data_IF_228771789724
#
_entry.id   IF_228771789724
#
_cell.length_a   1.000
_cell.length_b   1.000
_cell.length_c   1.000
_cell.angle_alpha   90.00
_cell.angle_beta   90.00
_cell.angle_gamma   90.00
#
_symmetry.space_group_name_H-M   'P 1'
#
loop_
_entity.id
_entity.type
_entity.pdbx_description
1 polymer ?
#
# COMPACT_ATOMS: atom_id res chain seq x y z
N UNK A 1 -12.53 -16.83 -17.47
CA UNK A 1 -10.95 -16.71 -17.53
C UNK A 1 -9.99 -17.30 -16.00
N UNK A 2 -9.02 -17.99 -16.23
CA UNK A 2 -8.41 -18.87 -15.47
C UNK A 2 -7.33 -17.65 -14.60
N UNK A 3 -6.87 -17.81 -13.64
CA UNK A 3 -6.28 -17.35 -12.60
C UNK A 3 -4.62 -17.95 -13.01
N UNK A 4 -4.05 -16.75 -13.37
CA UNK A 4 -2.72 -17.16 -13.18
C UNK A 4 -1.56 -16.36 -12.66
N UNK A 5 -0.21 -16.80 -11.93
CA UNK A 5 0.54 -15.62 -11.71
C UNK A 5 1.95 -15.77 -12.42
N UNK A 6 2.23 -14.62 -12.60
CA UNK A 6 3.77 -14.38 -13.66
C UNK A 6 4.93 -13.74 -12.38
N UNK A 7 5.59 -14.38 -11.87
CA UNK A 7 6.59 -14.00 -11.13
C UNK A 7 7.38 -12.43 -11.70
N UNK A 8 7.90 -11.58 -11.20
CA UNK A 8 8.65 -10.79 -11.86
C UNK A 8 10.23 -11.04 -11.53
N UNK A 9 11.07 -10.40 -12.87
CA UNK A 9 12.42 -10.72 -12.38
C UNK A 9 13.11 -9.88 -11.42
N UNK A 10 12.18 -9.61 -10.34
CA UNK A 10 13.01 -9.33 -9.46
C UNK A 10 13.22 -9.25 -7.99
N UNK A 11 14.00 -8.67 -6.90
CA UNK A 11 13.63 -9.16 -5.20
C UNK A 11 12.52 -9.24 -4.84
N UNK A 12 11.47 -9.15 -5.58
CA UNK A 12 10.08 -8.57 -4.78
C UNK A 12 8.88 -8.80 -6.27
N UNK A 13 7.89 -9.31 -6.21
CA UNK A 13 6.86 -8.59 -7.10
C UNK A 13 6.40 -10.42 -7.79
N UNK A 14 4.98 -10.29 -7.77
CA UNK A 14 4.55 -11.07 -9.18
C UNK A 14 2.93 -10.32 -9.64
N UNK A 15 2.49 -11.12 -10.69
CA UNK A 15 1.52 -10.00 -11.27
C UNK A 15 0.43 -11.33 -11.49
N UNK A 16 -0.28 -10.89 -11.11
CA UNK A 16 -1.78 -11.96 -10.97
C UNK A 16 -2.62 -10.93 -12.39
N UNK A 17 -3.17 -12.52 -13.22
CA UNK A 17 -3.64 -12.15 -14.03
C UNK A 17 -5.14 -13.23 -14.16
N UNK A 18 -6.28 -13.07 -15.11
CA UNK A 18 -7.04 -13.83 -15.59
C UNK A 18 -8.33 -13.57 -14.48
N UNK A 19 -8.19 -12.30 -13.53
CA UNK A 19 -9.32 -12.32 -12.53
C UNK A 19 -9.78 -11.13 -12.54
N UNK A 20 -11.37 -10.87 -12.31
CA UNK A 20 -12.02 -9.66 -12.17
C UNK A 20 -12.01 -9.14 -11.06
N UNK A 21 -11.74 -8.34 -10.06
CA UNK A 21 -11.95 -7.73 -8.95
C UNK A 21 -12.77 -7.30 -8.48
N UNK A 22 -13.70 -6.65 -9.48
CA UNK A 22 -15.03 -6.24 -9.44
C UNK A 22 -15.97 -7.24 -9.02
N UNK A 23 -15.98 -8.69 -9.18
CA UNK A 23 -16.25 -9.73 -9.09
C UNK A 23 -15.99 -10.24 -7.36
N UNK A 24 -16.97 -11.20 -7.06
CA UNK A 24 -16.55 -12.27 -6.07
C UNK A 24 -15.65 -13.63 -6.52
N UNK A 25 -14.54 -13.60 -5.66
CA UNK A 25 -13.67 -14.33 -6.45
C UNK A 25 -14.02 -15.63 -5.66
N UNK A 26 -13.73 -17.11 -6.28
CA UNK A 26 -13.55 -18.44 -5.59
C UNK A 26 -12.64 -17.83 -4.13
N UNK A 27 -12.88 -18.73 -3.69
CA UNK A 27 -12.18 -19.08 -1.95
C UNK A 27 -10.27 -19.72 -2.40
N UNK A 28 -10.76 -20.36 -3.46
CA UNK A 28 -9.24 -21.04 -3.95
C UNK A 28 -8.37 -20.10 -4.67
N UNK A 29 -9.05 -18.80 -5.15
CA UNK A 29 -8.38 -17.87 -6.10
C UNK A 29 -8.07 -16.89 -4.64
N UNK A 30 -8.69 -16.39 -3.99
CA UNK A 30 -8.09 -15.95 -2.65
C UNK A 30 -7.10 -16.47 -1.92
N UNK A 31 -6.71 -17.66 -2.39
CA UNK A 31 -5.73 -18.60 -1.44
C UNK A 31 -4.56 -18.52 -2.08
N UNK A 32 -4.92 -18.62 -3.67
CA UNK A 32 -3.55 -18.36 -4.53
C UNK A 32 -3.15 -16.78 -3.98
N UNK A 33 -3.89 -16.07 -4.60
CA UNK A 33 -3.59 -14.54 -4.12
C UNK A 33 -2.67 -14.17 -2.73
N UNK A 34 -3.33 -14.76 -1.98
CA UNK A 34 -2.85 -14.35 -0.50
C UNK A 34 -1.48 -15.45 -0.51
N UNK A 35 -0.84 -16.39 -0.50
CA UNK A 35 0.03 -17.32 -1.10
C UNK A 35 1.07 -16.26 -1.91
N UNK A 36 0.17 -16.19 -3.15
CA UNK A 36 1.62 -15.25 -3.79
C UNK A 36 2.14 -14.18 -3.14
N UNK A 37 1.28 -13.55 -2.54
CA UNK A 37 1.26 -12.18 -1.99
C UNK A 37 2.77 -12.40 -0.51
N UNK A 38 2.24 -13.79 0.26
CA UNK A 38 3.17 -14.06 1.41
C UNK A 38 5.02 -14.33 0.79
N UNK A 39 4.82 -14.94 -0.46
CA UNK A 39 5.93 -15.36 -1.42
C UNK A 39 7.15 -14.06 -1.69
N UNK A 40 6.24 -13.39 -2.73
CA UNK A 40 6.45 -12.19 -3.44
C UNK A 40 6.35 -10.68 -2.77
N UNK A 41 5.78 -10.57 -1.20
CA UNK A 41 5.40 -9.50 -0.67
C UNK A 41 4.48 -8.42 -1.63
N UNK A 42 4.32 -8.37 -2.86
CA UNK A 42 4.09 -7.77 -3.30
C UNK A 42 2.73 -8.10 -4.65
N UNK A 43 1.75 -7.75 -4.75
CA UNK A 43 1.57 -8.46 -6.02
C UNK A 43 0.31 -7.36 -7.03
N UNK A 44 0.48 -7.69 -8.01
CA UNK A 44 -0.05 -6.37 -9.07
C UNK A 44 -1.09 -7.12 -9.98
N UNK A 45 -2.05 -6.55 -9.91
CA UNK A 45 -3.68 -6.57 -11.12
C UNK A 45 -3.76 -5.35 -12.24
N UNK A 46 -3.42 -5.54 -13.18
CA UNK A 46 -3.91 -5.03 -14.76
C UNK A 46 -5.12 -4.67 -14.89
N UNK A 47 -5.69 -3.73 -14.91
CA UNK A 47 -6.62 -3.64 -15.73
C UNK A 47 -7.82 -3.49 -15.43
N UNK A 48 -7.87 -3.00 -13.96
CA UNK A 48 -8.96 -3.56 -12.94
C UNK A 48 -9.54 -2.35 -12.74
N UNK A 49 -10.67 -2.40 -12.91
CA UNK A 49 -11.73 -0.71 -13.29
C UNK A 49 -12.22 -1.20 -11.41
N UNK A 50 -12.54 -0.69 -10.62
CA UNK A 50 -13.31 -0.85 -9.17
C UNK A 50 -14.08 0.41 -8.89
N UNK A 51 -15.55 0.59 -8.58
CA UNK A 51 -15.79 1.04 -7.41
C UNK A 51 -15.53 1.43 -6.10
N UNK A 52 -15.72 1.92 -5.26
CA UNK A 52 -14.78 2.35 -4.22
C UNK A 52 -15.82 0.83 -3.11
N UNK A 53 -16.64 0.36 -3.29
CA UNK A 53 -17.41 -0.61 -2.66
C UNK A 53 -16.78 -1.91 -2.99
N UNK A 54 -16.16 -2.20 -4.54
CA UNK A 54 -16.14 -3.46 -5.32
C UNK A 54 -14.40 -3.27 -4.36
N UNK A 55 -13.62 -2.08 -4.43
CA UNK A 55 -12.22 -2.41 -3.52
C UNK A 55 -12.54 -2.57 -2.43
N UNK A 56 -13.19 -2.40 -1.37
CA UNK A 56 -13.77 -2.43 -0.28
C UNK A 56 -13.70 -3.96 0.26
N UNK A 57 -14.91 -4.44 -0.64
CA UNK A 57 -15.58 -5.54 -0.60
C UNK A 57 -14.16 -6.93 -1.37
N UNK A 58 -13.41 -6.38 -1.91
CA UNK A 58 -12.31 -7.27 -2.60
C UNK A 58 -11.31 -7.16 -1.21
N UNK A 59 -10.85 -6.63 -0.68
CA UNK A 59 -9.86 -5.93 0.13
C UNK A 59 -10.19 -6.80 1.70
N UNK A 60 -11.54 -7.16 2.22
CA UNK A 60 -12.09 -7.54 2.99
C UNK A 60 -11.42 -9.36 2.84
N UNK A 61 -11.43 -9.62 2.05
CA UNK A 61 -11.12 -11.04 1.82
C UNK A 61 -9.89 -11.20 2.58
N UNK A 62 -8.72 -10.65 2.61
CA UNK A 62 -7.62 -10.71 3.37
C UNK A 62 -7.59 -10.02 4.55
N UNK A 63 -8.88 -9.42 5.46
CA UNK A 63 -8.92 -8.93 7.02
C UNK A 63 -10.00 -8.29 6.83
N UNK A 64 -9.90 -7.67 8.34
CA UNK A 64 -10.32 -6.61 8.31
C UNK A 64 -9.82 -4.81 8.15
N UNK A 65 -11.01 -4.59 7.76
CA UNK A 65 -9.99 -2.92 6.99
C UNK A 65 -10.05 -1.96 8.04
N UNK A 66 -8.97 -1.66 8.61
CA UNK A 66 -8.46 -0.54 9.61
C UNK A 66 -9.17 0.59 9.30
N UNK A 67 -9.59 1.56 9.98
CA UNK A 67 -9.52 3.22 9.88
C UNK A 67 -7.97 3.73 9.41
N UNK A 68 -8.80 5.06 8.52
CA UNK A 68 -7.31 5.74 7.83
C UNK A 68 -6.91 6.27 8.99
N UNK A 69 -5.71 6.05 9.32
CA UNK A 69 -4.60 6.67 9.92
C UNK A 69 -4.97 8.58 9.91
N UNK A 70 -4.52 8.83 11.00
CA UNK A 70 -4.55 10.77 11.13
C UNK A 70 -3.97 11.48 10.26
N UNK A 71 -4.57 11.94 9.29
CA UNK A 71 -4.52 12.65 8.08
C UNK A 71 -4.30 14.64 8.62
N UNK A 72 -3.58 15.33 7.67
CA UNK A 72 -3.41 16.73 7.87
C UNK A 72 -4.46 17.39 7.82
N UNK A 73 -5.81 16.83 7.50
CA UNK A 73 -7.17 17.85 7.26
C UNK A 73 -8.03 17.10 8.76
N UNK A 74 -7.45 16.28 9.45
CA UNK A 74 -8.54 16.00 10.09
C UNK A 74 -9.90 15.41 10.13
N UNK A 75 -10.54 14.63 8.38
CA UNK A 75 -11.54 14.17 8.19
C UNK A 75 -11.20 13.61 7.11
N UNK A 76 -11.92 12.46 7.07
CA UNK A 76 -12.15 11.54 5.77
C UNK A 76 -12.16 12.46 4.67
N UNK A 77 -11.23 12.26 3.51
CA UNK A 77 -11.67 12.57 2.04
C UNK A 77 -13.37 12.09 1.66
N UNK A 78 -13.20 10.63 1.53
CA UNK A 78 -14.62 9.80 1.46
C UNK A 78 -15.85 9.55 2.91
N UNK A 79 -16.25 10.39 3.15
CA UNK A 79 -17.37 10.09 4.12
C UNK A 79 -17.95 9.17 3.68
N UNK A 80 -18.65 8.46 2.59
CA UNK A 80 -19.56 7.34 2.77
C UNK A 80 -18.57 6.52 2.95
N UNK A 81 -17.43 6.28 2.59
CA UNK A 81 -16.02 4.88 2.89
C UNK A 81 -14.81 5.77 3.66
N UNK A 82 -14.89 6.18 4.76
CA UNK A 82 -13.96 6.35 5.62
C UNK A 82 -12.61 5.53 5.50
N UNK A 83 -12.78 4.19 4.99
CA UNK A 83 -11.79 3.38 5.52
C UNK A 83 -11.18 3.48 3.93
N UNK A 84 -11.34 4.46 3.10
CA UNK A 84 -10.32 4.46 1.86
C UNK A 84 -9.58 6.25 1.99
N UNK A 85 -8.33 6.08 1.81
CA UNK A 85 -7.68 7.11 1.65
C UNK A 85 -7.43 7.20 0.42
N UNK A 86 -7.88 8.74 -0.03
CA UNK A 86 -7.29 9.60 -1.25
C UNK A 86 -5.84 9.86 -1.27
N UNK A 87 -5.06 9.27 -2.20
CA UNK A 87 -4.09 9.56 -2.13
C UNK A 87 -3.77 10.86 -4.00
N UNK A 88 -3.71 11.71 -4.08
CA UNK A 88 -3.89 13.12 -5.08
C UNK A 88 -3.25 13.73 -5.16
N UNK A 89 -2.61 14.59 -5.97
CA UNK A 89 -2.35 16.31 -5.96
C UNK A 89 -3.10 16.54 -6.89
N UNK A 90 -4.40 16.45 -7.27
CA UNK A 90 -4.97 16.90 -7.75
C UNK A 90 -6.27 18.44 -7.12
N UNK A 91 -5.70 19.40 -7.22
CA UNK A 91 -6.67 20.57 -6.79
C UNK A 91 -7.90 20.84 -7.54
N UNK A 92 -9.10 20.65 -6.47
CA UNK A 92 -9.94 20.96 -7.56
C UNK A 92 -11.03 22.03 -6.67
N UNK A 93 -11.43 23.17 -7.09
CA UNK A 93 -11.89 24.60 -6.53
C UNK A 93 -11.38 25.17 -5.22
N UNK A 94 -9.58 25.44 -5.37
CA UNK A 94 -8.70 25.95 -4.67
C UNK A 94 -8.50 24.50 -3.42
N UNK A 95 -8.82 23.48 -3.67
CA UNK A 95 -8.68 22.48 -2.21
C UNK A 95 -8.44 21.12 -3.23
N UNK A 96 -7.08 20.30 -2.02
CA UNK A 96 -6.82 19.19 -2.42
C UNK A 96 -8.13 18.33 -2.55
N UNK A 97 -7.93 17.57 -3.26
CA UNK A 97 -9.27 16.28 -3.36
C UNK A 97 -8.30 14.86 -2.14
N UNK A 98 -7.21 14.92 -2.15
CA UNK A 98 -6.03 13.96 -1.43
C UNK A 98 -5.17 14.07 -0.88
N UNK A 99 -4.81 12.96 -0.14
CA UNK A 99 -2.94 13.39 0.52
C UNK A 99 -1.78 13.08 -0.39
N UNK A 100 -1.19 13.48 0.54
CA UNK A 100 0.33 13.65 -0.12
C UNK A 100 0.89 14.47 -0.97
N UNK A 101 -0.89 15.51 -1.70
CA UNK A 101 -0.33 16.63 -2.77
C UNK A 101 0.88 16.29 -3.74
N UNK A 102 2.38 17.02 -4.50
CA UNK A 102 2.89 16.51 -5.15
C UNK A 102 4.14 16.66 -4.25
N UNK A 103 4.20 15.80 -3.34
CA UNK A 103 5.32 15.66 -2.39
C UNK A 103 6.01 14.37 -2.66
N UNK A 104 6.94 14.19 -2.41
CA UNK A 104 7.93 13.09 -2.92
C UNK A 104 7.71 12.48 -1.12
N UNK A 105 7.63 11.16 -1.07
CA UNK A 105 7.80 10.34 0.26
C UNK A 105 8.90 10.09 0.21
N UNK A 106 9.09 9.41 1.74
CA UNK A 106 10.15 8.73 2.02
C UNK A 106 10.06 7.20 2.00
N UNK A 107 11.32 6.77 1.90
CA UNK A 107 10.99 5.43 2.60
C UNK A 107 10.80 5.13 3.41
N UNK A 108 9.21 4.43 3.92
CA UNK A 108 8.76 4.05 4.96
C UNK A 108 7.84 2.50 5.19
N UNK A 109 7.48 1.94 6.17
CA UNK A 109 6.37 0.97 6.28
C UNK A 109 4.89 2.07 6.51
N UNK A 110 3.82 1.57 6.25
CA UNK A 110 3.11 2.21 6.76
C UNK A 110 2.30 1.94 8.47
N UNK A 111 1.84 3.15 8.98
CA UNK A 111 1.54 2.69 10.49
C UNK A 111 2.09 1.97 11.34
N UNK A 112 3.71 1.93 11.26
CA UNK A 112 4.46 1.21 12.37
C UNK A 112 4.87 1.91 13.51
N UNK A 113 3.86 2.91 13.96
CA UNK A 113 3.32 3.96 15.50
C UNK A 113 2.21 3.31 15.98
N UNK A 114 1.71 2.16 15.52
CA UNK A 114 0.67 1.41 16.54
C UNK A 114 0.75 0.24 16.88
N UNK A 115 0.33 -0.14 17.85
CA UNK A 115 0.90 -1.52 18.51
C UNK A 115 0.62 -2.63 17.23
N UNK A 116 -0.39 -2.91 16.74
CA UNK A 116 -0.80 -4.04 15.36
C UNK A 116 -0.84 -2.90 14.26
N UNK A 117 0.97 -3.31 13.57
CA UNK A 117 0.63 -2.36 12.09
C UNK A 117 -0.52 -3.21 11.12
N UNK A 118 -1.03 -2.45 9.90
CA UNK A 118 -1.62 -2.86 9.50
C UNK A 118 -0.93 -4.73 8.51
N UNK A 119 -1.95 -5.49 8.00
CA UNK A 119 -1.07 -6.62 7.72
C UNK A 119 -0.72 -6.37 5.94
N UNK A 120 -1.54 -5.15 5.14
CA UNK A 120 -1.07 -4.88 3.83
C UNK A 120 -1.64 -3.25 3.75
N UNK A 121 -1.37 -2.81 2.91
CA UNK A 121 -2.07 -1.76 1.48
C UNK A 121 -2.36 -2.29 0.77
N UNK A 122 -3.40 -1.66 -0.09
CA UNK A 122 -4.00 -2.32 -1.45
C UNK A 122 -4.20 -0.84 -2.43
N UNK A 123 -3.53 -0.37 -2.81
CA UNK A 123 -3.89 0.64 -3.94
C UNK A 123 -4.73 0.66 -5.57
N UNK A 124 -5.76 1.40 -5.67
CA UNK A 124 -6.45 1.30 -6.66
C UNK A 124 -6.20 2.63 -7.57
N UNK A 125 -5.21 2.59 -8.75
CA UNK A 125 -4.66 3.77 -9.37
C UNK A 125 -5.71 4.08 -10.32
N UNK A 126 -7.09 5.30 -10.23
CA UNK A 126 -7.86 6.02 -10.89
C UNK A 126 -7.13 6.41 -12.03
N UNK A 127 -6.00 7.42 -11.87
CA UNK A 127 -4.97 8.33 -12.62
C UNK A 127 -3.61 8.13 -12.30
N UNK A 128 -3.03 7.78 -13.11
CA UNK A 128 -1.52 7.79 -12.73
C UNK A 128 -0.85 9.25 -14.26
N UNK A 129 0.31 9.65 -13.80
CA UNK A 129 0.68 10.15 -15.08
C UNK A 129 1.59 9.23 -15.92
N UNK A 130 2.13 9.79 -16.71
CA UNK A 130 2.90 9.29 -18.12
C UNK A 130 4.47 9.33 -17.33
N UNK A 131 4.49 8.04 -18.11
CA UNK A 131 5.90 7.55 -17.60
C UNK A 131 7.16 8.45 -17.32
N UNK A 132 7.51 9.36 -18.76
CA UNK A 132 8.39 10.18 -18.74
C UNK A 132 7.99 11.82 -17.47
N UNK A 133 6.46 11.53 -16.81
CA UNK A 133 6.72 12.59 -15.51
C UNK A 133 6.90 11.93 -14.31
N UNK A 134 7.23 10.90 -14.30
CA UNK A 134 7.41 9.84 -13.03
C UNK A 134 6.25 9.55 -12.20
N UNK A 135 6.60 9.77 -10.88
CA UNK A 135 5.59 9.55 -9.57
C UNK A 135 5.08 7.82 -9.48
N UNK A 136 6.25 6.84 -9.59
CA UNK A 136 6.45 5.51 -9.50
C UNK A 136 6.55 5.15 -8.51
N UNK A 137 5.58 4.31 -7.72
CA UNK A 137 5.66 3.42 -6.49
C UNK A 137 6.87 2.39 -6.32
N UNK A 138 7.77 2.80 -5.45
CA UNK A 138 8.92 1.87 -5.27
C UNK A 138 8.78 0.97 -3.86
N UNK A 139 9.05 -0.48 -3.72
CA UNK A 139 8.99 -1.60 -3.04
C UNK A 139 10.50 -1.69 -2.90
N UNK A 140 10.80 -2.17 -1.23
CA UNK A 140 12.39 -2.57 -1.01
C UNK A 140 11.88 -4.04 -0.51
N UNK A 141 12.39 -5.03 -0.46
CA UNK A 141 12.50 -6.54 -0.06
C UNK A 141 13.24 -5.86 1.32
N UNK A 142 12.82 -6.01 2.64
CA UNK A 142 13.50 -6.08 3.82
C UNK A 142 13.80 -7.25 4.33
N UNK A 143 13.56 -8.19 3.91
CA UNK A 143 13.91 -9.73 3.85
C UNK A 143 15.43 -9.65 3.54
N UNK A 144 15.83 -9.20 2.24
CA UNK A 144 16.62 -9.26 1.89
C UNK A 144 17.86 -8.13 2.11
N UNK A 145 16.86 -7.02 2.27
CA UNK A 145 18.22 -6.53 3.02
C UNK A 145 18.65 -6.21 4.14
N UNK A 146 17.92 -6.86 4.97
CA UNK A 146 18.88 -7.67 6.31
C UNK A 146 19.67 -8.22 5.94
N UNK A 147 19.04 -9.52 5.11
CA UNK A 147 19.78 -10.60 4.87
C UNK A 147 21.78 -10.07 4.43
N UNK A 148 21.48 -9.21 3.57
CA UNK A 148 22.67 -8.67 3.14
C UNK A 148 23.71 -7.82 3.37
N UNK A 149 22.84 -7.50 5.01
CA UNK A 149 23.50 -6.43 5.94
C UNK A 149 25.18 -6.99 6.46
N UNK A 150 26.08 -6.14 6.25
CA UNK A 150 27.61 -7.01 7.12
C UNK A 150 27.69 -7.14 8.13
N UNK A 151 27.86 -8.30 8.55
CA UNK A 151 28.16 -8.89 10.43
C UNK A 151 28.08 -7.90 11.32
N UNK A 152 29.03 -6.45 11.37
CA UNK A 152 29.11 -5.41 12.29
C UNK A 152 27.95 -4.82 12.51
N UNK A 153 27.01 -4.73 11.44
CA UNK A 153 25.81 -4.11 11.35
C UNK A 153 24.60 -4.98 12.30
N UNK A 154 24.56 -6.20 11.68
CA UNK A 154 23.48 -7.21 11.98
C UNK A 154 23.75 -7.09 13.60
N UNK A 155 25.11 -7.63 14.01
CA UNK A 155 25.67 -7.55 15.66
C UNK A 155 25.01 -6.66 16.40
N UNK A 156 25.29 -5.22 16.06
CA UNK A 156 25.32 -3.90 16.00
C UNK A 156 23.38 -3.60 16.63
N UNK A 157 23.01 -4.25 15.49
CA UNK A 157 21.51 -4.12 15.68
C UNK A 157 20.83 -5.01 16.39
N UNK A 158 21.34 -6.15 16.86
CA UNK A 158 21.15 -7.15 17.47
C UNK A 158 20.46 -6.37 19.05
N UNK A 159 19.02 -6.71 19.86
CA UNK A 159 18.36 -6.35 20.68
C UNK A 159 18.26 -5.06 20.56
N UNK A 160 18.48 -4.44 20.00
CA UNK A 160 18.09 -3.08 19.68
C UNK A 160 16.53 -2.95 19.04
N UNK A 161 15.59 -1.85 19.76
CA UNK A 161 14.69 -1.18 19.09
C UNK A 161 14.43 0.43 18.55
N UNK A 162 13.31 0.46 18.31
CA UNK A 162 13.69 1.74 17.58
C UNK A 162 11.93 2.02 18.08
N UNK A 163 12.00 3.38 18.09
CA UNK A 163 10.68 4.18 18.24
C UNK A 163 9.96 4.92 17.01
N UNK A 164 8.49 4.27 16.82
CA UNK A 164 7.88 4.91 15.71
C UNK A 164 7.11 6.00 16.24
N UNK A 165 7.41 7.34 15.58
CA UNK A 165 6.64 8.47 15.62
C UNK A 165 5.76 8.85 14.75
N UNK A 166 4.42 9.54 15.12
CA UNK A 166 3.49 9.60 14.04
C UNK A 166 2.93 11.10 13.79
N UNK A 167 4.05 11.78 14.62
CA UNK A 167 4.20 13.31 14.26
C UNK A 167 4.02 14.24 12.80
N UNK A 168 4.90 13.34 12.34
CA UNK A 168 4.67 13.72 10.62
C UNK A 168 4.28 12.30 9.85
N UNK A 169 3.70 12.54 8.60
CA UNK A 169 3.58 11.98 7.77
C UNK A 169 4.28 11.23 7.12
N UNK A 170 4.57 10.97 6.19
CA UNK A 170 5.91 10.55 4.81
C UNK A 170 6.15 11.48 3.80
N UNK A 171 5.12 12.36 3.69
CA UNK A 171 5.60 13.36 2.87
C UNK A 171 6.54 14.22 4.27
N UNK A 172 6.56 13.92 5.25
CA UNK A 172 7.39 15.35 6.07
C UNK A 172 6.15 16.31 6.98
N UNK A 173 4.82 16.42 6.25
CA UNK A 173 3.98 16.90 6.60
C UNK A 173 3.50 16.80 8.36
N UNK A 174 3.27 17.35 8.99
CA UNK A 174 2.66 17.36 10.38
C UNK A 174 1.63 16.98 10.38
N UNK A 175 1.14 15.78 11.43
CA UNK A 175 -0.36 15.77 11.41
C UNK A 175 -0.83 16.24 12.43
N UNK A 176 -2.18 16.53 12.24
CA UNK A 176 -3.23 17.30 13.39
C UNK A 176 -3.55 16.51 14.00
N UNK A 177 -3.43 16.29 15.05
CA UNK A 177 -3.63 15.26 16.45
C UNK A 177 -5.00 15.23 17.21
#
# INVERSE_FOLDING_TARGET
MTLSIRALDAALGAEVNGVDLSQPLARSDIEVIENTWRERLVVVFHDQQLSDPQLISFSKNFGELDPPGPNPYGQPFLKEHPELNVISNVVQDGQPIGNLGDGEAVWHADMTYVDVPPKAAMLHALEVPPPEAGGNTYFANMFAAYESLPADLKTAAEGKTAVHDASTNSAGMLRKG
#
